data_IF_479883417424
#
_entry.id   IF_479883417424
#
_cell.length_a   1.000
_cell.length_b   1.000
_cell.length_c   1.000
_cell.angle_alpha   90.00
_cell.angle_beta   90.00
_cell.angle_gamma   90.00
#
_symmetry.space_group_name_H-M   'P 1'
#
loop_
_entity.id
_entity.type
_entity.pdbx_description
1 polymer ?
#
# COMPACT_ATOMS: atom_id res chain seq x y z
N UNK A 1 -18.81 3.25 15.61
CA UNK A 1 -18.62 3.78 14.39
C UNK A 1 -17.45 2.93 14.13
N UNK A 2 -16.57 2.28 14.66
CA UNK A 2 -15.14 1.80 14.20
C UNK A 2 -15.46 0.39 13.56
N UNK A 3 -16.71 -0.37 14.38
CA UNK A 3 -17.46 -1.81 14.00
C UNK A 3 -18.10 -1.49 12.47
N UNK A 4 -19.02 -0.66 12.75
CA UNK A 4 -19.58 -0.44 11.36
C UNK A 4 -18.90 0.23 10.17
N UNK A 5 -17.81 0.62 10.22
CA UNK A 5 -16.61 0.94 9.05
C UNK A 5 -16.43 -0.54 8.56
N UNK A 6 -15.53 -1.04 9.85
CA UNK A 6 -15.13 -2.27 9.48
C UNK A 6 -15.66 -3.59 8.65
N UNK A 7 -17.46 -3.49 9.09
CA UNK A 7 -18.44 -4.27 8.26
C UNK A 7 -18.24 -4.04 7.00
N UNK A 8 -18.47 -2.44 6.60
CA UNK A 8 -18.83 -2.21 4.97
C UNK A 8 -17.37 -2.48 4.18
N UNK A 9 -16.06 -2.41 4.91
CA UNK A 9 -14.55 -2.74 4.25
C UNK A 9 -14.96 -3.92 3.72
N UNK A 10 -15.41 -4.92 4.34
CA UNK A 10 -15.35 -6.64 3.97
C UNK A 10 -16.41 -6.20 3.33
N UNK A 11 -17.45 -6.26 2.96
CA UNK A 11 -18.46 -5.76 1.88
C UNK A 11 -17.64 -5.16 0.81
N UNK A 12 -16.71 -4.67 0.58
CA UNK A 12 -16.27 -3.74 -0.37
C UNK A 12 -15.17 -4.52 -0.88
N UNK A 13 -14.11 -5.14 -0.40
CA UNK A 13 -13.00 -6.41 -0.19
C UNK A 13 -13.81 -7.42 -0.93
N UNK A 14 -15.24 -8.26 -0.32
CA UNK A 14 -15.66 -9.09 -1.28
C UNK A 14 -15.81 -8.93 -2.90
N UNK A 15 -16.34 -7.96 -3.06
CA UNK A 15 -16.53 -7.54 -4.63
C UNK A 15 -14.91 -7.22 -5.15
N UNK A 16 -14.32 -6.96 -4.72
CA UNK A 16 -12.81 -6.76 -5.32
C UNK A 16 -12.54 -8.37 -5.59
N UNK A 17 -12.40 -9.55 -4.12
CA UNK A 17 -11.93 -10.92 -4.54
C UNK A 17 -13.00 -11.24 -5.71
N UNK A 18 -13.93 -11.24 -5.79
CA UNK A 18 -14.71 -11.78 -6.72
C UNK A 18 -14.84 -11.48 -8.46
N UNK A 19 -14.67 -10.01 -8.24
CA UNK A 19 -15.02 -9.21 -9.70
C UNK A 19 -13.41 -9.08 -10.19
N UNK A 20 -12.30 -8.96 -9.75
CA UNK A 20 -10.92 -8.46 -10.42
C UNK A 20 -10.08 -9.27 -9.58
N UNK A 21 -10.28 -10.72 -8.98
CA UNK A 21 -9.74 -11.15 -8.76
C UNK A 21 -8.16 -11.09 -7.69
N UNK A 22 -8.36 -10.06 -6.93
CA UNK A 22 -7.36 -9.57 -5.82
C UNK A 22 -7.17 -10.89 -4.87
N UNK A 23 -6.37 -11.50 -4.68
CA UNK A 23 -5.27 -12.63 -4.45
C UNK A 23 -4.62 -11.80 -3.06
N UNK A 24 -4.82 -12.12 -1.28
CA UNK A 24 -4.17 -11.93 -0.49
C UNK A 24 -2.39 -12.48 -0.54
N UNK A 25 -1.51 -12.09 -0.61
CA UNK A 25 -1.08 -10.35 0.02
C UNK A 25 -1.80 -9.35 -1.19
N UNK A 26 -2.29 -8.57 -0.35
CA UNK A 26 -2.81 -7.52 -1.57
C UNK A 26 -1.77 -6.35 -1.55
N UNK A 27 -1.04 -5.90 -2.92
CA UNK A 27 -0.43 -5.05 -2.92
C UNK A 27 -0.62 -3.69 -3.06
N UNK A 28 -0.13 -2.66 -1.57
CA UNK A 28 -0.32 -1.52 -1.70
C UNK A 28 0.65 -0.84 -2.28
N UNK A 29 0.30 0.11 -2.78
CA UNK A 29 1.10 1.18 -3.10
C UNK A 29 0.86 2.14 -2.85
N UNK A 30 2.27 3.07 -1.85
CA UNK A 30 1.94 3.94 -1.10
C UNK A 30 2.19 5.40 -1.71
N UNK A 31 2.05 6.66 -1.65
CA UNK A 31 2.79 8.22 -2.22
C UNK A 31 3.57 8.27 -1.29
N UNK A 32 4.50 9.19 -1.62
CA UNK A 32 5.51 10.27 -1.08
C UNK A 32 4.55 10.85 0.12
N UNK A 33 3.15 11.49 -0.34
CA UNK A 33 2.58 12.58 0.34
C UNK A 33 1.73 12.23 1.37
N UNK A 34 1.39 10.74 1.14
CA UNK A 34 0.83 10.00 2.06
C UNK A 34 1.45 9.62 3.57
N UNK A 35 3.08 9.35 3.32
CA UNK A 35 4.39 8.88 3.84
C UNK A 35 4.41 10.33 5.40
N UNK A 36 4.32 11.40 4.36
CA UNK A 36 4.52 13.12 4.82
C UNK A 36 3.45 13.65 5.89
N UNK A 37 2.16 12.79 5.08
CA UNK A 37 1.47 13.45 6.19
C UNK A 37 1.36 12.10 7.57
N UNK A 38 1.68 10.54 7.25
CA UNK A 38 1.54 9.89 8.16
C UNK A 38 2.81 10.25 9.52
N UNK A 39 3.86 10.83 9.18
CA UNK A 39 4.57 11.33 10.10
C UNK A 39 4.52 12.00 10.46
N UNK A 40 3.60 13.77 10.37
CA UNK A 40 2.67 14.34 10.39
C UNK A 40 2.47 14.04 11.97
N UNK A 41 1.12 13.42 11.86
CA UNK A 41 0.29 12.47 12.44
C UNK A 41 0.87 11.74 13.53
N UNK A 42 2.11 11.51 13.58
CA UNK A 42 2.34 10.21 14.18
C UNK A 42 2.17 9.07 14.19
N UNK A 43 1.48 8.41 13.16
CA UNK A 43 0.89 7.45 13.12
C UNK A 43 2.12 6.77 12.17
N UNK A 44 2.61 5.80 13.86
CA UNK A 44 4.12 5.08 14.13
C UNK A 44 4.26 4.11 12.96
N UNK A 45 2.91 3.31 12.42
CA UNK A 45 2.45 2.85 11.40
C UNK A 45 1.49 2.76 9.87
N UNK A 46 2.15 2.85 9.59
CA UNK A 46 1.68 2.69 7.83
C UNK A 46 2.03 1.14 7.91
N UNK A 47 2.13 0.35 9.01
CA UNK A 47 2.20 -0.82 9.26
C UNK A 47 1.04 -1.65 9.82
N UNK A 48 0.28 -0.50 10.41
CA UNK A 48 -1.18 -0.87 10.74
C UNK A 48 -2.05 -0.82 9.83
N UNK A 49 -2.17 -0.32 8.75
CA UNK A 49 -2.58 -0.94 7.33
C UNK A 49 -3.50 -1.81 7.51
N UNK A 50 -3.00 -2.98 8.02
CA UNK A 50 -3.74 -4.46 8.49
C UNK A 50 -5.21 -4.16 9.34
N UNK A 51 -5.54 -3.16 10.06
CA UNK A 51 -6.96 -2.62 10.70
C UNK A 51 -7.93 -2.14 9.04
N UNK A 52 -7.56 -1.76 8.05
CA UNK A 52 -8.39 -1.27 7.31
C UNK A 52 -8.71 -2.29 6.04
N UNK A 53 -7.53 -2.86 5.58
CA UNK A 53 -7.97 -4.10 4.69
C UNK A 53 -8.20 -5.19 5.03
N UNK A 54 -8.19 -5.26 6.33
CA UNK A 54 -8.46 -6.60 6.68
C UNK A 54 -8.34 -7.94 6.66
N UNK A 55 -7.04 -7.88 6.07
CA UNK A 55 -6.52 -8.85 5.24
C UNK A 55 -4.79 -8.37 4.84
N UNK A 56 -4.15 -9.44 4.54
CA UNK A 56 -2.40 -9.44 4.69
C UNK A 56 -1.99 -8.46 3.25
N UNK A 57 -1.50 -7.44 3.51
CA UNK A 57 -1.04 -6.40 2.94
C UNK A 57 0.51 -6.05 3.28
N UNK A 58 0.88 -5.87 1.73
CA UNK A 58 1.95 -5.98 1.25
C UNK A 58 2.26 -4.71 1.11
N UNK A 59 2.96 -3.32 1.26
CA UNK A 59 2.95 -2.10 1.35
C UNK A 59 4.78 -1.81 0.22
N UNK A 60 4.17 -1.24 -0.77
CA UNK A 60 5.33 -0.83 -2.01
C UNK A 60 5.22 0.77 -2.16
N UNK A 61 6.57 1.33 -2.39
CA UNK A 61 6.93 2.73 -2.86
C UNK A 61 7.32 2.46 -4.43
N UNK A 62 6.98 3.58 -4.72
CA UNK A 62 7.81 3.40 -6.37
C UNK A 62 9.10 4.92 -6.38
N UNK A 63 9.62 4.67 -6.98
CA UNK A 63 11.28 5.00 -7.08
C UNK A 63 11.00 6.71 -7.86
N UNK A 64 10.10 6.98 -8.20
CA UNK A 64 9.40 8.73 -8.20
C UNK A 64 8.95 9.18 -6.82
N UNK A 65 8.50 8.32 -5.96
CA UNK A 65 8.04 9.38 -4.64
C UNK A 65 9.09 8.76 -3.54
N UNK A 66 10.09 7.74 -3.73
CA UNK A 66 11.35 7.57 -2.86
C UNK A 66 11.94 8.79 -3.27
N UNK A 67 12.57 9.68 -4.22
CA UNK A 67 13.11 10.25 -4.64
C UNK A 67 12.68 11.70 -4.69
N UNK A 68 11.35 12.13 -4.32
CA UNK A 68 10.43 12.98 -3.73
C UNK A 68 10.96 13.37 -2.32
N UNK A 69 10.92 11.90 -1.42
CA UNK A 69 11.12 12.44 -0.10
C UNK A 69 12.13 12.65 -0.03
N UNK A 70 13.46 11.93 -1.00
CA UNK A 70 14.89 12.39 -0.53
C UNK A 70 14.68 13.77 -0.75
N UNK A 71 14.14 14.48 -1.62
CA UNK A 71 13.90 16.43 -2.23
C UNK A 71 13.43 16.74 -1.21
N UNK A 72 12.48 16.24 -0.38
CA UNK A 72 12.00 17.27 0.74
C UNK A 72 13.06 17.17 2.12
N UNK A 73 13.93 16.30 2.11
CA UNK A 73 15.14 16.68 3.26
C UNK A 73 14.12 16.00 4.80
N UNK A 74 13.04 15.32 4.43
CA UNK A 74 12.51 14.66 5.92
C UNK A 74 13.25 13.03 6.10
N UNK A 75 14.07 13.42 6.73
CA UNK A 75 15.03 11.80 7.08
C UNK A 75 13.67 10.92 8.19
N UNK A 76 13.36 11.32 8.96
CA UNK A 76 11.79 10.80 9.25
C UNK A 76 11.10 9.59 8.51
N UNK A 77 10.33 10.47 7.60
CA UNK A 77 10.01 10.14 6.16
C UNK A 77 10.38 8.82 5.42
N UNK A 78 11.56 9.46 4.90
CA UNK A 78 12.85 8.54 4.17
C UNK A 78 12.78 7.29 5.28
N UNK A 79 12.96 7.03 6.25
CA UNK A 79 12.96 6.02 7.31
C UNK A 79 12.15 5.14 7.46
N UNK A 80 10.76 5.33 7.24
CA UNK A 80 9.95 4.97 7.52
C UNK A 80 9.53 4.09 5.86
N UNK A 81 10.12 5.16 4.68
CA UNK A 81 9.79 4.85 3.49
C UNK A 81 10.73 3.35 2.91
N UNK A 82 12.02 3.70 3.82
CA UNK A 82 12.80 2.34 3.67
C UNK A 82 12.26 1.15 4.74
N UNK A 83 11.62 1.14 5.08
CA UNK A 83 10.81 -0.19 5.73
C UNK A 83 9.86 -0.46 5.11
N UNK A 84 9.47 -0.36 3.64
CA UNK A 84 8.56 -0.61 2.77
C UNK A 84 9.51 -1.53 1.88
N UNK A 85 8.85 -2.33 1.08
CA UNK A 85 9.69 -2.96 -0.23
C UNK A 85 9.51 -1.71 -1.26
N UNK A 86 10.62 -1.77 -1.66
CA UNK A 86 11.00 -1.14 -3.24
C UNK A 86 10.04 -1.97 -4.27
N UNK A 87 9.84 -1.11 -5.38
CA UNK A 87 9.76 -2.14 -6.22
C UNK A 87 9.36 -0.99 -7.45
N UNK A 88 10.28 -1.84 -8.49
CA UNK A 88 10.25 -0.94 -9.53
C UNK A 88 8.69 -0.69 -10.56
N UNK A 89 8.47 -0.03 -10.62
CA UNK A 89 6.92 0.56 -12.02
C UNK A 89 7.06 -0.52 -12.80
N UNK A 90 7.96 -1.09 -13.27
CA UNK A 90 8.60 -1.98 -14.59
C UNK A 90 8.20 -3.43 -14.29
N UNK A 91 8.14 -3.68 -12.89
CA UNK A 91 8.57 -5.17 -12.56
C UNK A 91 6.76 -5.32 -12.06
N UNK A 92 5.91 -4.07 -11.48
CA UNK A 92 4.59 -4.18 -11.07
C UNK A 92 4.01 -4.65 -12.27
N UNK A 93 4.12 -4.54 -13.70
CA UNK A 93 3.03 -4.39 -14.85
C UNK A 93 3.93 -6.03 -15.15
N UNK A 94 4.65 -6.11 -15.21
CA UNK A 94 5.17 -7.86 -15.87
C UNK A 94 4.62 -8.78 -14.60
N UNK A 95 4.01 -8.67 -13.00
CA UNK A 95 3.32 -9.09 -12.78
C UNK A 95 1.82 -9.35 -13.05
N UNK A 96 1.45 -8.56 -13.23
CA UNK A 96 0.15 -8.52 -13.51
C UNK A 96 -0.27 -8.81 -15.09
N UNK A 97 0.82 -8.46 -15.88
CA UNK A 97 0.82 -9.16 -17.16
C UNK A 97 0.67 -10.86 -17.12
N UNK A 98 1.54 -11.58 -15.94
CA UNK A 98 1.71 -13.09 -15.94
C UNK A 98 0.37 -13.54 -15.29
N UNK A 99 -0.14 -13.01 -14.61
CA UNK A 99 -1.36 -13.36 -13.85
C UNK A 99 -2.65 -13.08 -14.74
N UNK A 100 -2.54 -12.18 -15.91
CA UNK A 100 -3.27 -11.99 -16.81
C UNK A 100 -3.57 -13.01 -17.98
N UNK A 101 -2.26 -13.57 -18.17
CA UNK A 101 -1.74 -14.51 -19.21
C UNK A 101 -2.18 -16.25 -18.56
N UNK A 102 -2.55 -16.32 -17.50
CA UNK A 102 -3.04 -17.75 -16.84
C UNK A 102 -4.61 -17.74 -16.33
N UNK A 103 -5.32 -17.18 -17.06
CA UNK A 103 -6.35 -16.93 -16.90
C UNK A 103 -7.42 -17.12 -18.42
#
# INVERSE_FOLDING_TARGET
MRQKRAKAYRKQMNVYKMTFKFKPPIQVLVDSDAILEAQKLSLTSIKESPWTVQMETKLFITQCCINHLYNSGNQEAIDIAKTMEKEDVIMMKRKLQTIAFHL
#
